data_IF_702948009381
#
_entry.id   IF_702948009381
#
_cell.length_a   1.000
_cell.length_b   1.000
_cell.length_c   1.000
_cell.angle_alpha   90.00
_cell.angle_beta   90.00
_cell.angle_gamma   90.00
#
_symmetry.space_group_name_H-M   'P 1'
#
loop_
_entity.id
_entity.type
_entity.pdbx_description
1 polymer ?
#
# COMPACT_ATOMS: atom_id res chain seq x y z
N UNK A 1 19.00 -14.79 -10.63
CA UNK A 1 17.76 -16.08 -10.92
C UNK A 1 16.57 -15.19 -10.07
N UNK A 2 15.45 -15.04 -9.97
CA UNK A 2 14.55 -14.42 -8.98
C UNK A 2 15.01 -12.74 -8.66
N UNK A 3 13.99 -11.94 -9.23
CA UNK A 3 13.58 -10.91 -9.08
C UNK A 3 12.37 -10.93 -9.41
N UNK A 4 11.23 -11.46 -8.21
CA UNK A 4 9.91 -11.00 -7.94
C UNK A 4 9.84 -10.78 -6.49
N UNK A 5 9.85 -9.67 -6.20
CA UNK A 5 9.18 -8.73 -4.84
C UNK A 5 8.19 -8.92 -4.89
N UNK A 6 7.15 -10.27 -4.72
CA UNK A 6 5.70 -10.03 -4.47
C UNK A 6 5.32 -9.35 -3.07
N UNK A 7 4.04 -8.83 -3.30
CA UNK A 7 3.53 -8.14 -2.36
C UNK A 7 2.19 -9.26 -1.93
N UNK A 8 2.29 -10.01 -0.82
CA UNK A 8 1.34 -11.25 -0.70
C UNK A 8 0.48 -10.54 0.25
N UNK A 9 -0.81 -9.73 -0.79
CA UNK A 9 -2.16 -9.84 -0.11
C UNK A 9 -2.73 -11.07 -0.19
N UNK A 10 -3.05 -12.22 0.78
CA UNK A 10 -3.86 -12.92 1.22
C UNK A 10 -4.96 -12.97 0.51
N UNK A 11 -5.34 -13.90 -0.84
CA UNK A 11 -6.76 -14.16 -1.07
C UNK A 11 -5.89 -15.70 -0.63
N UNK A 12 -6.58 -16.53 0.32
CA UNK A 12 -6.60 -18.33 0.93
C UNK A 12 -6.93 -18.47 -0.94
N UNK A 13 -7.08 -19.62 -0.96
CA UNK A 13 -7.11 -20.63 -1.85
C UNK A 13 -9.04 -20.58 -2.39
N UNK A 14 -9.37 -20.79 -3.10
CA UNK A 14 -10.88 -21.02 -3.28
C UNK A 14 -11.55 -21.54 -2.21
N UNK A 15 -10.86 -22.64 -1.74
CA UNK A 15 -11.30 -23.47 -0.59
C UNK A 15 -11.42 -23.39 0.42
N UNK A 16 -10.23 -22.11 0.92
CA UNK A 16 -10.36 -21.37 2.72
C UNK A 16 -11.77 -20.26 2.02
N UNK A 17 -11.80 -19.93 1.22
CA UNK A 17 -12.98 -18.81 1.12
C UNK A 17 -14.66 -19.26 1.24
N UNK A 18 -14.47 -20.60 0.88
CA UNK A 18 -16.10 -21.37 1.05
C UNK A 18 -15.81 -21.73 2.48
N UNK A 19 -15.16 -21.94 3.44
CA UNK A 19 -14.88 -22.06 5.17
C UNK A 19 -15.45 -21.33 5.91
N UNK A 20 -14.89 -20.25 5.08
CA UNK A 20 -14.52 -18.93 6.60
C UNK A 20 -15.62 -17.69 6.39
N UNK A 21 -16.09 -17.66 5.31
CA UNK A 21 -16.94 -16.59 4.91
C UNK A 21 -18.44 -16.82 4.78
N UNK A 22 -19.05 -16.04 5.69
CA UNK A 22 -20.86 -16.02 5.45
C UNK A 22 -21.26 -15.80 4.17
N UNK A 23 -22.44 -17.39 4.00
CA UNK A 23 -23.11 -17.71 2.41
C UNK A 23 -23.31 -15.87 1.51
N UNK A 24 -23.38 -14.89 2.42
CA UNK A 24 -23.49 -13.42 1.24
C UNK A 24 -22.21 -12.83 0.77
N UNK A 25 -20.92 -13.21 1.74
CA UNK A 25 -19.82 -13.14 0.88
C UNK A 25 -18.93 -13.90 -0.13
N UNK A 26 -19.70 -15.33 -0.09
CA UNK A 26 -18.90 -16.20 -1.33
C UNK A 26 -19.68 -15.87 -2.63
N UNK A 27 -20.47 -14.69 -2.86
CA UNK A 27 -21.30 -14.82 -3.76
C UNK A 27 -20.49 -13.80 -4.93
N UNK A 28 -19.29 -13.41 -4.99
CA UNK A 28 -18.45 -12.37 -5.12
C UNK A 28 -17.60 -13.16 -6.14
N UNK A 29 -17.04 -14.24 -6.12
CA UNK A 29 -16.06 -15.28 -6.62
C UNK A 29 -16.34 -16.65 -7.73
N UNK A 30 -17.73 -16.78 -7.49
CA UNK A 30 -18.16 -17.78 -8.17
C UNK A 30 -17.90 -17.02 -10.03
N UNK A 31 -17.62 -18.22 -10.70
CA UNK A 31 -17.80 -17.71 -12.37
C UNK A 31 -19.50 -17.64 -12.41
N UNK A 32 -19.60 -16.45 -13.09
CA UNK A 32 -20.82 -16.09 -13.61
C UNK A 32 -21.50 -17.01 -14.60
N UNK A 33 -21.86 -17.43 -13.99
CA UNK A 33 -22.70 -18.58 -14.79
C UNK A 33 -24.13 -17.49 -14.96
N UNK A 34 -24.08 -16.89 -16.42
CA UNK A 34 -25.15 -16.12 -16.37
C UNK A 34 -26.55 -16.62 -16.35
N UNK A 35 -27.09 -16.21 -15.31
CA UNK A 35 -28.36 -16.62 -15.09
C UNK A 35 -29.51 -16.93 -16.67
N UNK A 36 -29.93 -17.60 -17.11
CA UNK A 36 -30.73 -18.32 -18.46
C UNK A 36 -31.61 -17.18 -17.88
N UNK A 37 -32.00 -15.67 -18.69
CA UNK A 37 -32.96 -15.14 -18.76
C UNK A 37 -33.92 -15.69 -18.65
N UNK A 38 -35.35 -15.48 -17.68
CA UNK A 38 -36.47 -16.22 -18.06
C UNK A 38 -37.29 -15.32 -18.94
N UNK A 39 -37.87 -16.00 -19.90
CA UNK A 39 -38.85 -15.85 -21.04
C UNK A 39 -39.78 -14.71 -20.66
N UNK A 40 -39.67 -13.15 -20.36
CA UNK A 40 -40.42 -12.27 -19.68
C UNK A 40 -40.43 -10.92 -19.71
N UNK A 41 -39.46 -10.80 -19.91
CA UNK A 41 -38.63 -9.05 -20.10
C UNK A 41 -38.63 -8.43 -21.29
N UNK A 42 -39.63 -7.99 -22.12
CA UNK A 42 -39.21 -7.24 -23.50
C UNK A 42 -38.21 -6.16 -23.07
N UNK A 43 -37.04 -6.59 -23.41
CA UNK A 43 -35.87 -5.93 -23.81
C UNK A 43 -36.01 -5.65 -24.95
N UNK A 44 -35.94 -4.14 -25.43
CA UNK A 44 -35.72 -3.84 -26.78
C UNK A 44 -34.81 -4.50 -27.58
N UNK A 45 -35.24 -5.30 -28.23
CA UNK A 45 -34.09 -5.91 -28.86
C UNK A 45 -33.66 -5.51 -29.80
N UNK A 46 -32.56 -4.71 -30.13
CA UNK A 46 -31.37 -4.70 -31.71
C UNK A 46 -31.89 -5.90 -32.48
N UNK A 47 -32.03 -5.53 -33.44
CA UNK A 47 -32.37 -5.99 -34.81
C UNK A 47 -31.60 -6.99 -34.60
N UNK A 48 -31.89 -7.82 -35.94
CA UNK A 48 -30.89 -9.01 -36.55
C UNK A 48 -29.53 -8.81 -36.64
N UNK A 49 -28.30 -9.18 -35.87
CA UNK A 49 -27.20 -8.81 -36.93
C UNK A 49 -26.74 -10.35 -37.26
N UNK A 50 -25.86 -10.31 -38.52
CA UNK A 50 -25.48 -11.21 -39.01
C UNK A 50 -24.07 -11.45 -38.17
N UNK A 51 -23.57 -12.60 -38.36
CA UNK A 51 -22.47 -13.60 -37.83
C UNK A 51 -21.04 -12.69 -38.52
N UNK A 52 -21.17 -12.71 -40.11
CA UNK A 52 -20.17 -11.90 -40.78
C UNK A 52 -20.20 -10.48 -40.48
N UNK A 53 -20.85 -9.67 -40.35
CA UNK A 53 -21.04 -8.45 -39.71
C UNK A 53 -20.29 -8.12 -38.09
N UNK A 54 -20.62 -8.89 -37.54
CA UNK A 54 -20.10 -9.39 -36.38
C UNK A 54 -18.34 -9.80 -36.06
N UNK A 55 -17.98 -10.64 -37.40
CA UNK A 55 -16.56 -10.62 -37.07
C UNK A 55 -16.13 -9.22 -38.12
N UNK A 56 -16.66 -8.57 -39.00
CA UNK A 56 -16.62 -7.67 -39.65
C UNK A 56 -16.14 -6.64 -38.53
N UNK A 57 -17.12 -6.22 -38.04
CA UNK A 57 -16.62 -5.57 -36.41
C UNK A 57 -15.45 -5.66 -35.42
N UNK A 58 -15.72 -6.76 -35.49
CA UNK A 58 -14.22 -7.37 -34.57
C UNK A 58 -12.97 -6.75 -35.54
N UNK A 59 -13.03 -7.23 -36.58
CA UNK A 59 -11.56 -6.75 -37.59
C UNK A 59 -11.39 -5.56 -37.68
N UNK A 60 -12.46 -4.56 -37.77
CA UNK A 60 -12.62 -3.35 -37.38
C UNK A 60 -11.83 -2.65 -36.43
N UNK A 61 -12.05 -3.06 -35.40
CA UNK A 61 -11.82 -2.82 -34.37
C UNK A 61 -10.68 -3.33 -33.75
N UNK A 62 -9.87 -4.61 -34.52
CA UNK A 62 -8.65 -4.67 -34.49
C UNK A 62 -7.60 -4.38 -34.67
N UNK A 63 -8.30 -3.22 -35.98
CA UNK A 63 -7.27 -2.44 -36.81
C UNK A 63 -7.09 -1.18 -36.31
N UNK A 64 -8.91 -0.39 -36.05
CA UNK A 64 -8.29 0.94 -34.99
C UNK A 64 -7.57 0.75 -33.56
N UNK A 65 -7.48 -0.64 -32.91
CA UNK A 65 -6.39 -1.02 -32.19
C UNK A 65 -5.09 -0.41 -32.44
N UNK A 66 -4.76 -1.55 -33.77
CA UNK A 66 -3.27 -1.76 -33.84
C UNK A 66 -2.98 0.23 -34.45
N UNK A 67 -3.84 0.52 -34.91
CA UNK A 67 -3.27 2.07 -35.39
C UNK A 67 -3.47 3.06 -33.90
N UNK A 68 -3.97 2.83 -33.01
CA UNK A 68 -4.11 3.68 -31.88
C UNK A 68 -2.75 3.63 -30.95
N UNK A 69 -1.55 4.84 -30.86
CA UNK A 69 -0.91 5.72 -29.84
C UNK A 69 -1.31 4.81 -28.51
N UNK A 70 0.36 4.16 -28.06
CA UNK A 70 -0.04 3.47 -26.92
C UNK A 70 0.12 4.75 -26.24
N UNK A 71 -0.37 5.06 -24.30
CA UNK A 71 -0.23 6.17 -23.96
C UNK A 71 0.86 6.34 -22.78
N UNK A 72 1.54 7.64 -23.03
CA UNK A 72 2.75 8.01 -22.51
C UNK A 72 3.34 7.37 -21.12
N UNK A 73 4.71 7.18 -20.48
CA UNK A 73 5.40 6.34 -19.59
C UNK A 73 4.63 7.46 -18.56
N UNK A 74 4.14 6.60 -17.42
CA UNK A 74 4.34 7.08 -15.80
C UNK A 74 5.55 7.35 -15.30
N UNK A 75 6.07 8.71 -15.20
CA UNK A 75 7.40 8.75 -14.54
C UNK A 75 7.45 8.10 -12.92
N UNK A 76 8.71 7.22 -13.20
CA UNK A 76 9.22 6.39 -11.79
C UNK A 76 9.60 7.21 -10.73
N UNK A 77 9.80 8.35 -10.58
CA UNK A 77 10.01 9.38 -9.66
C UNK A 77 8.87 10.06 -9.95
N UNK A 78 7.84 10.36 -10.30
CA UNK A 78 6.61 11.02 -9.79
C UNK A 78 6.07 11.39 -8.44
N UNK A 79 5.59 12.92 -8.10
CA UNK A 79 5.00 12.60 -7.09
C UNK A 79 3.32 13.14 -7.62
N UNK A 80 2.80 12.23 -7.20
CA UNK A 80 1.27 11.98 -7.42
C UNK A 80 0.39 12.53 -6.15
N UNK A 81 -0.59 13.82 -6.95
CA UNK A 81 -1.44 14.57 -5.94
C UNK A 81 -2.86 13.81 -5.99
N UNK A 82 -3.60 13.80 -4.54
CA UNK A 82 -4.36 13.49 -4.65
C UNK A 82 -5.39 15.05 -4.17
N UNK A 83 -4.88 15.88 -3.73
CA UNK A 83 -5.10 16.87 -2.99
C UNK A 83 -4.31 18.37 -3.24
N UNK A 84 -4.66 19.46 -3.50
CA UNK A 84 -4.02 20.42 -4.14
C UNK A 84 -2.95 20.43 -2.84
N UNK A 85 -1.94 20.98 -2.93
CA UNK A 85 -0.63 20.92 -2.18
C UNK A 85 0.40 22.09 -2.54
N UNK A 86 0.14 23.21 -1.62
CA UNK A 86 1.40 24.56 -2.01
C UNK A 86 2.49 24.06 -1.09
N UNK A 87 3.64 23.62 -1.43
CA UNK A 87 5.01 23.64 -0.27
C UNK A 87 5.00 24.89 -0.01
N UNK A 88 4.59 25.76 -0.33
CA UNK A 88 4.92 27.32 0.41
C UNK A 88 4.42 27.56 1.43
N UNK A 89 3.34 26.90 1.70
CA UNK A 89 2.75 26.99 3.11
C UNK A 89 3.14 25.60 4.41
N UNK A 90 3.88 25.15 3.58
CA UNK A 90 4.61 23.99 4.50
C UNK A 90 5.52 24.19 4.78
N UNK A 91 5.77 24.60 6.73
CA UNK A 91 6.68 25.34 7.34
C UNK A 91 7.45 23.81 8.51
N UNK A 92 6.73 22.54 8.22
CA UNK A 92 7.37 21.93 9.19
C UNK A 92 7.10 20.31 8.75
N UNK A 93 7.98 19.39 8.37
CA UNK A 93 8.16 18.31 7.94
C UNK A 93 8.21 17.10 9.08
N UNK A 94 7.23 16.72 9.07
CA UNK A 94 7.44 15.01 9.75
C UNK A 94 7.14 14.09 9.26
N UNK A 95 8.21 13.09 9.76
CA UNK A 95 8.48 11.49 9.39
C UNK A 95 8.17 10.64 10.20
N UNK A 96 7.80 9.71 9.80
CA UNK A 96 7.80 7.95 10.34
C UNK A 96 8.96 7.26 10.29
N UNK A 97 10.10 6.50 10.11
CA UNK A 97 11.10 5.94 10.11
C UNK A 97 11.09 4.78 9.49
N UNK A 98 10.12 3.75 9.58
CA UNK A 98 9.83 2.37 9.05
C UNK A 98 8.96 2.54 7.78
N UNK A 99 9.76 1.93 6.29
CA UNK A 99 9.29 2.00 5.28
C UNK A 99 8.76 3.61 4.87
N UNK A 100 9.21 4.93 5.66
CA UNK A 100 9.23 5.88 4.86
C UNK A 100 10.48 6.68 4.71
N UNK A 101 11.70 6.92 5.33
CA UNK A 101 12.80 6.94 5.31
C UNK A 101 14.13 5.88 5.68
N UNK A 102 13.65 4.80 6.18
CA UNK A 102 14.28 3.37 6.06
C UNK A 102 13.32 2.14 4.95
N UNK A 103 13.70 2.06 3.54
CA UNK A 103 13.37 1.03 3.00
C UNK A 103 14.39 -0.53 3.32
N UNK A 104 13.41 -1.83 3.23
CA UNK A 104 14.15 -2.39 3.52
C UNK A 104 14.02 -3.33 2.47
N UNK A 105 15.05 -4.09 2.73
CA UNK A 105 15.41 -5.22 1.66
C UNK A 105 14.57 -6.57 1.77
N UNK A 106 14.68 -7.13 0.87
CA UNK A 106 13.91 -8.65 1.06
C UNK A 106 14.13 -9.61 1.72
N UNK A 107 15.87 -9.36 2.13
CA UNK A 107 16.33 -10.11 3.21
C UNK A 107 15.46 -9.88 5.09
N UNK A 108 14.53 -8.62 5.29
CA UNK A 108 14.23 -8.14 6.03
C UNK A 108 12.75 -9.29 6.46
N UNK A 109 12.23 -9.26 5.49
CA UNK A 109 10.91 -9.80 5.30
C UNK A 109 10.86 -11.88 5.63
N UNK A 110 12.24 -12.26 4.63
CA UNK A 110 12.73 -13.61 5.20
C UNK A 110 12.93 -14.01 6.55
N UNK A 111 13.91 -12.54 7.33
CA UNK A 111 13.93 -12.38 8.58
C UNK A 111 13.04 -12.83 9.52
N UNK A 112 11.78 -11.49 9.42
CA UNK A 112 10.75 -11.90 10.28
C UNK A 112 9.80 -13.18 10.04
N UNK A 113 9.97 -13.73 8.50
CA UNK A 113 9.02 -15.23 8.50
C UNK A 113 9.56 -16.44 9.09
N UNK A 114 10.83 -16.04 9.18
CA UNK A 114 11.74 -17.55 9.87
C UNK A 114 11.87 -17.45 11.68
N UNK A 115 11.46 -16.18 11.57
CA UNK A 115 11.82 -15.66 13.20
C UNK A 115 10.45 -15.82 13.71
N UNK A 116 9.30 -15.27 13.06
CA UNK A 116 8.18 -15.83 13.82
C UNK A 116 7.31 -17.47 13.07
N UNK A 117 7.48 -17.82 12.26
CA UNK A 117 7.76 -19.63 12.32
C UNK A 117 8.12 -19.80 13.37
N UNK A 118 9.79 -19.84 13.56
CA UNK A 118 10.31 -21.20 15.04
C UNK A 118 9.44 -20.07 16.06
N UNK A 119 9.20 -18.65 16.19
CA UNK A 119 8.07 -18.89 17.67
C UNK A 119 6.70 -19.32 17.69
N UNK A 120 5.96 -19.16 16.47
CA UNK A 120 4.86 -20.51 16.05
C UNK A 120 5.03 -21.73 16.47
N UNK A 121 6.00 -22.46 16.17
CA UNK A 121 6.58 -24.29 16.38
C UNK A 121 6.54 -23.86 17.63
N UNK A 122 7.91 -23.46 18.32
CA UNK A 122 7.37 -23.30 19.84
C UNK A 122 5.91 -22.98 20.63
N UNK A 123 5.42 -22.08 19.88
CA UNK A 123 4.04 -22.32 20.75
C UNK A 123 2.86 -23.26 20.71
N UNK A 124 3.23 -23.92 19.50
CA UNK A 124 2.37 -24.80 19.03
C UNK A 124 2.66 -26.41 20.29
N UNK A 125 3.63 -26.16 21.00
CA UNK A 125 4.16 -26.99 22.03
C UNK A 125 3.11 -26.97 23.01
N UNK A 126 2.46 -25.95 23.83
CA UNK A 126 2.41 -25.54 24.80
C UNK A 126 0.84 -24.67 24.68
N UNK A 127 -0.40 -24.84 23.66
CA UNK A 127 -1.49 -24.47 23.42
C UNK A 127 -2.12 -23.01 23.98
N UNK A 128 -3.00 -22.95 23.67
CA UNK A 128 -4.41 -22.12 23.07
C UNK A 128 -5.22 -20.96 23.94
N UNK A 129 -5.41 -20.15 23.36
CA UNK A 129 -6.91 -18.92 23.36
C UNK A 129 -6.91 -17.79 22.36
N UNK A 130 -8.57 -17.86 22.13
CA UNK A 130 -8.95 -16.71 21.10
C UNK A 130 -8.93 -14.89 20.75
N UNK A 131 -9.24 -15.15 19.92
CA UNK A 131 -9.79 -13.52 19.16
C UNK A 131 -10.14 -12.88 18.13
N UNK A 132 -10.14 -12.00 17.59
CA UNK A 132 -10.91 -11.41 16.39
C UNK A 132 -9.64 -10.77 15.40
N UNK A 133 -10.34 -11.17 14.05
CA UNK A 133 -9.82 -11.22 12.43
C UNK A 133 -9.89 -9.63 12.53
N UNK A 134 -8.50 -9.11 12.04
CA UNK A 134 -7.64 -7.72 12.02
C UNK A 134 -7.44 -7.41 10.08
N UNK A 135 -7.41 -6.38 9.73
CA UNK A 135 -7.18 -6.06 8.48
C UNK A 135 -5.62 -5.64 8.09
N UNK A 136 -4.76 -6.69 7.54
CA UNK A 136 -3.47 -6.45 7.15
C UNK A 136 -3.27 -4.85 5.98
N UNK A 137 -2.19 -4.08 6.66
CA UNK A 137 -2.30 -3.16 6.13
C UNK A 137 -1.10 -2.26 5.86
N UNK A 138 0.13 -2.75 6.09
CA UNK A 138 1.58 -2.37 5.68
C UNK A 138 2.19 -3.15 5.34
N UNK A 139 3.43 -3.07 5.35
CA UNK A 139 4.75 -4.11 4.83
C UNK A 139 5.15 -5.05 5.58
N UNK A 140 4.57 -4.57 7.46
CA UNK A 140 5.50 -5.64 7.91
C UNK A 140 4.62 -6.49 8.25
N UNK A 141 3.27 -6.15 7.76
CA UNK A 141 2.09 -7.75 7.57
C UNK A 141 2.70 -8.69 6.60
N UNK A 142 3.63 -8.38 5.72
CA UNK A 142 3.91 -9.52 4.83
C UNK A 142 3.81 -10.79 5.27
N UNK A 143 5.38 -10.25 6.38
CA UNK A 143 5.74 -12.28 6.46
C UNK A 143 4.72 -12.79 7.09
N UNK A 144 4.20 -11.51 8.17
CA UNK A 144 3.29 -12.58 8.75
C UNK A 144 1.80 -13.31 8.05
N UNK A 145 1.59 -12.24 7.15
CA UNK A 145 0.95 -13.32 5.78
C UNK A 145 1.05 -14.39 4.92
N UNK A 146 2.63 -14.05 4.54
CA UNK A 146 3.07 -15.51 4.26
C UNK A 146 2.91 -16.58 4.87
N UNK A 147 3.80 -16.58 6.21
CA UNK A 147 3.09 -17.72 7.74
C UNK A 147 1.75 -18.01 7.68
N UNK A 148 1.08 -16.93 7.37
CA UNK A 148 -0.60 -17.54 7.48
C UNK A 148 -1.07 -18.42 6.69
N UNK A 149 -0.62 -17.66 5.48
CA UNK A 149 -1.45 -18.99 4.22
C UNK A 149 -0.63 -20.32 4.00
N UNK A 150 0.82 -20.42 4.97
CA UNK A 150 1.77 -21.76 4.58
C UNK A 150 0.87 -22.43 6.05
N UNK A 151 0.91 -22.16 7.02
CA UNK A 151 0.33 -22.94 8.20
C UNK A 151 -1.08 -23.30 7.74
N UNK A 152 -1.69 -22.50 6.65
CA UNK A 152 -2.94 -22.97 6.51
C UNK A 152 -3.17 -24.06 5.17
N UNK A 153 -2.29 -23.99 4.29
CA UNK A 153 -2.23 -24.41 3.72
C UNK A 153 -1.64 -26.26 3.86
N UNK A 154 -0.78 -25.90 4.85
CA UNK A 154 -0.05 -27.57 5.59
C UNK A 154 -1.45 -28.05 5.92
N UNK A 155 -2.23 -27.42 7.30
CA UNK A 155 -3.24 -28.19 8.01
C UNK A 155 -4.46 -28.44 7.03
N UNK A 156 -4.68 -27.66 5.86
CA UNK A 156 -5.59 -28.33 5.06
C UNK A 156 -4.78 -29.59 4.23
N UNK A 157 -3.64 -29.31 4.07
CA UNK A 157 -2.87 -30.88 3.10
C UNK A 157 -3.10 -31.81 4.42
N UNK A 158 -2.62 -31.71 5.64
CA UNK A 158 -2.74 -33.08 6.51
C UNK A 158 -3.69 -33.09 6.95
N UNK A 159 -5.31 -32.61 6.75
CA UNK A 159 -6.20 -32.75 7.37
C UNK A 159 -6.53 -32.57 8.52
N UNK A 160 -5.67 -31.71 9.16
CA UNK A 160 -5.71 -31.10 10.89
C UNK A 160 -6.83 -30.01 10.43
N UNK A 161 -7.30 -30.34 11.23
CA UNK A 161 -8.69 -29.22 12.04
C UNK A 161 -8.12 -28.22 13.46
N UNK A 162 -8.18 -26.98 12.78
CA UNK A 162 -8.12 -25.73 13.22
C UNK A 162 -9.23 -24.86 13.69
N UNK A 163 -9.38 -23.84 14.31
CA UNK A 163 -9.60 -22.73 14.03
C UNK A 163 -9.04 -21.08 13.53
N UNK A 164 -9.95 -20.70 12.59
CA UNK A 164 -8.71 -19.82 11.47
C UNK A 164 -9.04 -18.00 12.32
N UNK A 165 -9.90 -17.93 13.38
CA UNK A 165 -9.49 -16.75 14.45
C UNK A 165 -7.95 -16.92 15.98
N UNK A 166 -7.97 -18.19 16.38
CA UNK A 166 -7.38 -18.71 16.95
C UNK A 166 -5.88 -18.70 16.04
N UNK A 167 -5.47 -19.60 15.14
CA UNK A 167 -4.71 -19.86 13.80
C UNK A 167 -4.06 -17.97 13.73
N UNK A 168 -5.08 -16.86 13.20
CA UNK A 168 -4.74 -16.09 12.82
C UNK A 168 -4.12 -15.16 13.97
N UNK A 169 -4.45 -15.34 15.24
CA UNK A 169 -4.06 -14.52 16.78
C UNK A 169 -2.53 -15.22 16.55
N UNK A 170 -2.57 -16.49 16.90
CA UNK A 170 -1.15 -17.43 17.29
C UNK A 170 -0.12 -16.95 16.34
N UNK A 171 -0.40 -16.48 14.99
CA UNK A 171 0.62 -16.22 13.80
C UNK A 171 1.15 -14.41 14.07
N UNK A 172 0.09 -13.85 14.26
CA UNK A 172 -0.06 -12.42 14.63
C UNK A 172 0.92 -12.30 15.86
N UNK A 173 0.63 -12.92 17.12
CA UNK A 173 1.22 -13.14 17.92
C UNK A 173 3.04 -13.29 17.78
N UNK A 174 3.32 -14.39 17.32
CA UNK A 174 4.60 -15.40 16.86
C UNK A 174 5.54 -14.04 16.05
N UNK A 175 4.90 -13.62 15.37
CA UNK A 175 5.34 -12.28 14.49
C UNK A 175 5.77 -11.13 15.49
N UNK A 176 4.60 -10.71 16.24
CA UNK A 176 5.02 -9.59 17.13
C UNK A 176 5.78 -10.12 17.95
N UNK A 177 6.08 -11.27 18.71
CA UNK A 177 7.01 -11.26 19.65
C UNK A 177 8.46 -11.62 19.10
N UNK A 178 8.86 -11.65 17.68
CA UNK A 178 9.86 -11.79 17.09
C UNK A 178 10.26 -10.13 16.99
N UNK A 179 10.05 -9.33 17.31
CA UNK A 179 10.50 -7.97 16.75
C UNK A 179 12.03 -7.32 17.66
N UNK A 180 11.71 -7.61 19.07
CA UNK A 180 13.25 -7.36 19.67
C UNK A 180 14.23 -8.47 19.16
N UNK A 181 14.08 -9.47 18.72
CA UNK A 181 14.96 -10.27 18.19
C UNK A 181 15.46 -9.79 16.98
N UNK A 182 14.49 -9.03 16.41
CA UNK A 182 14.86 -8.79 14.72
C UNK A 182 15.89 -7.48 14.87
N UNK A 183 15.32 -6.65 15.67
CA UNK A 183 16.08 -5.21 15.83
C UNK A 183 17.43 -5.50 16.32
N UNK A 184 17.63 -6.78 17.08
CA UNK A 184 19.22 -6.81 17.43
C UNK A 184 20.00 -7.67 16.18
N UNK A 185 19.15 -8.34 15.61
CA UNK A 185 20.16 -8.95 14.06
C UNK A 185 20.57 -7.68 13.40
N UNK A 186 19.22 -6.82 12.90
CA UNK A 186 19.51 -5.82 12.25
C UNK A 186 20.36 -4.87 12.77
N UNK A 187 20.31 -4.27 13.55
CA UNK A 187 21.47 -3.22 14.48
C UNK A 187 22.73 -4.01 13.79
N UNK A 188 23.01 -5.20 14.18
CA UNK A 188 24.49 -5.90 14.01
C UNK A 188 24.85 -6.24 12.63
N UNK A 189 23.56 -6.08 12.10
CA UNK A 189 23.92 -6.14 9.97
C UNK A 189 23.48 -5.35 8.96
N UNK A 190 23.18 -3.92 9.26
CA UNK A 190 22.56 -2.46 8.92
C UNK A 190 22.09 -2.95 7.62
N UNK A 191 23.67 -3.29 6.95
CA UNK A 191 23.32 -3.17 5.26
C UNK A 191 22.95 -4.56 4.89
N UNK A 192 22.80 -5.25 5.44
CA UNK A 192 22.13 -6.71 4.86
C UNK A 192 20.61 -6.42 4.94
N UNK A 193 20.02 -5.56 5.33
CA UNK A 193 18.81 -5.58 5.75
C UNK A 193 18.29 -4.28 4.92
N UNK A 194 19.21 -3.09 5.13
CA UNK A 194 18.57 -1.99 4.53
C UNK A 194 19.26 -1.46 3.34
N UNK A 195 18.15 -0.68 2.45
CA UNK A 195 19.10 0.12 1.07
C UNK A 195 19.16 1.19 1.88
N UNK A 196 20.46 1.87 0.87
CA UNK A 196 20.94 3.10 1.49
C UNK A 196 20.79 4.20 0.49
N UNK A 197 20.38 4.89 0.64
CA UNK A 197 19.04 5.77 -0.16
C UNK A 197 20.43 7.31 0.41
N UNK A 198 21.20 7.30 -0.97
CA UNK A 198 22.36 8.06 -1.07
C UNK A 198 21.77 10.10 -1.09
N UNK A 199 20.37 9.98 -1.49
CA UNK A 199 19.81 11.17 -1.78
C UNK A 199 18.99 11.76 -0.45
N UNK A 200 19.29 10.71 0.30
CA UNK A 200 18.42 11.17 1.58
C UNK A 200 19.01 12.25 2.75
N UNK A 201 20.30 12.33 2.92
CA UNK A 201 20.76 13.57 3.24
C UNK A 201 20.74 14.95 2.47
N UNK A 202 20.90 14.82 1.32
CA UNK A 202 20.44 15.52 0.01
C UNK A 202 19.17 16.24 0.54
N UNK A 203 18.11 15.64 0.48
CA UNK A 203 17.02 15.88 0.96
C UNK A 203 16.34 16.90 2.27
N UNK A 204 17.30 16.40 3.35
CA UNK A 204 17.66 16.86 4.41
C UNK A 204 18.51 18.27 4.25
N UNK A 205 19.41 18.33 3.97
CA UNK A 205 19.91 19.54 3.42
C UNK A 205 19.23 20.79 2.62
N UNK A 206 18.38 20.03 2.36
CA UNK A 206 17.62 21.18 1.06
C UNK A 206 16.25 21.56 2.08
N UNK A 207 15.72 21.10 2.99
CA UNK A 207 14.66 21.22 4.13
C UNK A 207 15.53 22.66 4.37
N UNK A 208 16.91 21.99 5.28
CA UNK A 208 17.41 22.94 6.32
C UNK A 208 17.69 24.43 5.76
N UNK A 209 17.90 24.18 4.17
CA UNK A 209 18.32 25.45 3.62
C UNK A 209 17.12 26.59 3.34
N UNK A 210 16.21 25.89 3.19
CA UNK A 210 14.90 26.38 2.98
C UNK A 210 14.57 26.87 4.41
N UNK A 211 14.82 26.65 5.59
CA UNK A 211 15.20 26.76 7.02
C UNK A 211 13.10 25.84 7.30
N UNK A 212 13.38 25.01 6.83
CA UNK A 212 11.96 24.11 7.33
C UNK A 212 12.06 23.36 8.60
N UNK A 213 11.18 23.32 9.41
CA UNK A 213 11.15 22.41 10.76
C UNK A 213 11.50 20.66 10.03
N UNK A 214 11.72 19.91 11.25
CA UNK A 214 11.94 18.57 10.79
C UNK A 214 11.63 18.10 12.27
N UNK A 215 10.67 16.72 12.37
CA UNK A 215 10.90 15.89 13.36
C UNK A 215 10.44 14.65 12.56
N UNK A 216 10.77 13.82 13.73
CA UNK A 216 10.86 12.78 13.37
C UNK A 216 9.92 11.54 14.84
N UNK A 217 8.70 11.14 14.44
CA UNK A 217 8.09 9.91 15.18
C UNK A 217 7.99 8.86 14.77
N UNK A 218 8.17 8.15 15.50
CA UNK A 218 8.08 6.23 14.70
C UNK A 218 7.83 5.47 16.30
N UNK A 219 7.20 4.17 15.91
CA UNK A 219 7.16 3.30 16.50
C UNK A 219 8.63 2.62 17.35
N UNK A 220 9.07 2.66 16.45
CA UNK A 220 10.64 1.87 16.65
C UNK A 220 11.61 2.50 17.74
N UNK A 221 12.19 1.87 18.41
CA UNK A 221 13.55 1.73 19.44
C UNK A 221 13.96 2.53 18.80
N UNK A 222 15.20 3.89 20.04
CA UNK A 222 15.92 4.78 19.99
C UNK A 222 17.43 3.60 18.99
N UNK A 223 17.71 2.87 19.67
CA UNK A 223 19.08 1.96 19.44
C UNK A 223 18.75 1.72 17.80
N UNK A 224 17.67 0.87 17.36
CA UNK A 224 17.29 0.32 15.92
C UNK A 224 17.21 1.60 15.01
N UNK A 225 16.73 2.38 15.26
CA UNK A 225 16.62 4.05 14.72
C UNK A 225 17.97 4.76 14.21
N UNK A 226 18.79 4.99 15.65
CA UNK A 226 20.21 5.12 15.23
C UNK A 226 21.02 4.45 14.62
N UNK A 227 20.79 3.60 14.61
CA UNK A 227 21.55 2.60 13.79
C UNK A 227 21.29 2.48 12.55
N UNK A 228 20.46 2.73 12.03
CA UNK A 228 19.54 2.82 10.38
C UNK A 228 20.04 4.18 10.34
N UNK A 229 19.29 5.29 10.70
CA UNK A 229 19.58 6.82 10.83
C UNK A 229 21.24 7.11 10.29
N UNK A 230 22.03 6.57 10.97
CA UNK A 230 23.39 6.42 11.05
C UNK A 230 24.43 6.22 10.04
N UNK A 231 23.60 5.03 9.68
CA UNK A 231 23.52 4.24 7.95
C UNK A 231 23.35 4.83 6.81
N UNK A 232 22.09 5.49 6.77
CA UNK A 232 21.58 6.31 5.39
C UNK A 232 22.28 7.59 5.62
N UNK A 233 22.12 8.23 6.44
CA UNK A 233 22.34 10.02 6.67
C UNK A 233 23.95 10.16 7.03
N UNK A 234 24.55 9.20 8.39
CA UNK A 234 25.60 9.87 8.68
C UNK A 234 25.56 9.97 10.37
N UNK A 235 26.62 10.31 11.28
CA UNK A 235 26.40 10.26 12.31
C UNK A 235 26.11 11.15 13.14
N UNK A 236 25.77 12.10 12.10
CA UNK A 236 25.13 13.95 12.47
C UNK A 236 23.49 13.69 12.33
N UNK A 237 22.86 12.54 12.25
CA UNK A 237 21.51 12.89 11.45
C UNK A 237 20.70 13.44 12.49
N UNK A 238 21.07 13.18 13.88
CA UNK A 238 20.03 13.96 14.88
C UNK A 238 20.04 15.51 14.67
N UNK A 239 21.25 16.14 14.12
CA UNK A 239 21.19 17.72 14.13
C UNK A 239 19.93 17.75 12.76
N UNK A 240 19.53 17.59 12.08
CA UNK A 240 18.40 17.61 11.15
C UNK A 240 17.09 17.90 12.11
N UNK A 241 16.54 17.04 12.86
CA UNK A 241 15.58 17.35 13.76
C UNK A 241 15.26 17.83 14.56
N UNK A 242 14.53 18.75 14.52
CA UNK A 242 14.03 19.90 16.28
C UNK A 242 13.44 18.72 16.87
N UNK A 243 13.23 17.86 16.85
CA UNK A 243 12.55 16.84 17.54
C UNK A 243 12.45 15.30 17.60
N UNK A 244 12.63 14.48 18.11
CA UNK A 244 12.72 12.88 17.58
C UNK A 244 11.86 12.34 19.27
N UNK A 245 10.98 11.72 18.10
CA UNK A 245 10.37 10.87 18.99
C UNK A 245 10.12 9.15 18.96
N UNK A 246 10.51 8.63 20.14
CA UNK A 246 10.65 6.78 19.24
C UNK A 246 9.74 6.15 20.23
N UNK A 247 9.38 4.86 20.04
CA UNK A 247 8.67 4.13 21.14
C UNK A 247 6.95 5.03 20.88
N UNK A 248 6.55 5.70 20.10
CA UNK A 248 5.36 6.56 20.13
C UNK A 248 4.14 5.98 20.36
N UNK A 249 4.27 4.61 19.88
CA UNK A 249 2.91 3.85 19.99
C UNK A 249 1.45 4.23 18.84
N UNK A 250 2.21 4.75 18.08
CA UNK A 250 1.25 5.18 16.86
C UNK A 250 0.65 3.77 16.88
N UNK A 251 -1.05 4.11 16.75
CA UNK A 251 -2.01 5.21 16.69
C UNK A 251 -2.46 5.99 17.77
N UNK A 252 -1.92 5.51 18.68
CA UNK A 252 -2.44 6.25 20.24
C UNK A 252 -1.42 7.43 20.57
N UNK A 253 -0.19 7.50 19.33
CA UNK A 253 0.23 9.25 19.73
C UNK A 253 -0.35 10.07 19.02
N UNK A 254 -1.13 10.49 18.18
CA UNK A 254 -2.32 10.83 17.43
C UNK A 254 -4.03 10.71 18.06
N UNK A 255 -4.02 9.37 19.21
CA UNK A 255 -5.81 9.58 19.23
C UNK A 255 -5.79 9.63 21.00
N UNK A 256 -4.58 9.56 21.38
CA UNK A 256 -4.91 9.89 23.00
C UNK A 256 -4.25 11.38 23.51
N UNK A 257 -4.69 11.91 24.63
CA UNK A 257 -4.61 13.13 24.79
C UNK A 257 -3.37 12.85 26.24
N UNK A 258 -3.31 12.01 27.17
CA UNK A 258 -2.60 11.86 28.20
C UNK A 258 -1.23 11.31 29.01
N UNK A 259 -1.01 10.25 27.92
CA UNK A 259 0.10 9.56 27.25
C UNK A 259 1.54 10.79 27.49
N UNK A 260 2.25 10.84 28.67
CA UNK A 260 3.48 11.73 28.96
C UNK A 260 4.24 11.77 27.65
N UNK A 261 4.86 12.12 27.58
CA UNK A 261 6.21 12.82 26.93
C UNK A 261 7.58 12.54 28.35
N UNK A 262 8.59 11.17 27.90
CA UNK A 262 9.39 11.18 28.66
C UNK A 262 11.10 11.05 27.43
N UNK A 263 11.78 11.58 28.62
CA UNK A 263 13.23 11.50 28.05
C UNK A 263 14.08 10.46 28.01
N UNK A 264 14.81 9.66 26.40
CA UNK A 264 16.03 8.68 26.91
C UNK A 264 16.99 9.07 26.98
N UNK A 265 17.95 8.70 28.26
CA UNK A 265 18.93 8.40 28.28
C UNK A 265 20.04 8.03 27.12
N UNK A 266 20.39 8.39 26.52
CA UNK A 266 21.67 7.89 25.39
C UNK A 266 23.01 6.86 26.42
N UNK A 267 23.26 7.51 27.36
CA UNK A 267 24.27 7.12 28.20
C UNK A 267 23.47 5.85 28.86
N UNK A 268 22.58 5.92 29.48
CA UNK A 268 22.67 4.75 30.73
C UNK A 268 21.35 3.85 30.25
N UNK A 269 20.64 3.97 28.48
CA UNK A 269 19.70 3.47 28.33
C UNK A 269 18.24 2.83 28.61
N UNK A 270 18.19 4.34 29.45
CA UNK A 270 17.04 4.02 30.39
C UNK A 270 16.45 5.77 29.85
N UNK A 271 14.72 4.69 30.57
CA UNK A 271 14.03 6.46 30.16
C UNK A 271 14.24 7.24 31.62
N UNK A 272 14.03 8.16 31.28
CA UNK A 272 13.51 9.31 32.45
C UNK A 272 12.32 9.76 33.02
N UNK A 273 12.03 9.95 34.19
CA UNK A 273 10.50 9.93 34.80
C UNK A 273 10.45 11.31 34.84
N UNK A 274 11.35 12.57 34.47
CA UNK A 274 10.71 13.73 34.88
C UNK A 274 10.14 14.21 33.38
N UNK A 275 9.38 15.16 34.34
CA UNK A 275 8.06 16.21 33.16
C UNK A 275 8.87 17.16 32.26
N UNK A 276 8.56 16.56 31.03
CA UNK A 276 9.18 17.43 29.76
C UNK A 276 8.10 18.64 29.81
N UNK A 277 8.52 19.89 29.95
CA UNK A 277 7.85 20.54 30.00
C UNK A 277 7.89 21.83 28.33
N UNK A 278 8.98 21.45 27.78
CA UNK A 278 9.66 21.86 26.80
C UNK A 278 10.13 21.03 25.70
N UNK A 279 10.66 20.99 24.40
CA UNK A 279 11.10 20.03 23.62
C UNK A 279 12.73 20.80 23.31
N UNK A 280 13.68 20.03 23.13
CA UNK A 280 14.78 20.97 23.29
C UNK A 280 15.42 20.10 22.11
N UNK A 281 15.74 20.77 20.78
CA UNK A 281 16.98 19.59 19.93
C UNK A 281 17.97 18.54 20.48
N UNK A 282 18.17 17.76 19.75
CA UNK A 282 19.34 16.72 20.55
C UNK A 282 18.81 15.72 21.25
N UNK A 283 17.43 16.31 21.86
CA UNK A 283 16.83 15.19 22.83
C UNK A 283 16.06 14.32 22.22
N UNK A 284 16.11 12.93 22.71
CA UNK A 284 15.40 11.73 22.38
C UNK A 284 14.51 11.40 23.31
N UNK A 285 13.24 11.94 22.95
CA UNK A 285 12.06 11.49 23.41
C UNK A 285 10.93 10.20 23.40
N UNK A 286 10.61 9.74 24.42
CA UNK A 286 10.07 8.84 24.17
C UNK A 286 8.18 8.85 24.60
N UNK A 287 7.47 7.92 23.80
CA UNK A 287 5.94 7.95 23.85
C UNK A 287 5.32 9.31 23.95
N UNK A 288 4.39 9.58 24.60
CA UNK A 288 4.15 11.27 24.10
C UNK A 288 2.82 11.13 23.49
N UNK A 289 1.79 12.58 23.40
CA UNK A 289 1.08 12.62 22.10
C UNK A 289 1.48 13.93 21.47
N UNK A 290 0.26 13.55 20.39
CA UNK A 290 0.71 14.81 18.99
C UNK A 290 0.14 16.09 19.78
N UNK A 291 -0.96 16.33 20.77
CA UNK A 291 -1.35 17.48 21.36
C UNK A 291 -0.09 18.07 22.12
N UNK A 292 0.98 17.41 22.69
CA UNK A 292 1.84 18.01 24.08
C UNK A 292 3.12 18.05 22.74
N UNK A 293 3.04 17.64 21.37
CA UNK A 293 3.98 17.99 20.63
C UNK A 293 3.34 19.52 19.85
N UNK A 294 2.11 19.51 19.49
CA UNK A 294 1.57 21.05 19.33
C UNK A 294 1.56 21.88 20.40
N UNK A 295 1.55 21.72 21.13
CA UNK A 295 1.17 22.55 22.33
C UNK A 295 3.19 23.56 22.85
N UNK A 296 3.97 22.30 22.70
CA UNK A 296 5.25 23.06 23.06
C UNK A 296 6.11 23.38 21.51
N UNK A 297 5.41 23.32 20.85
CA UNK A 297 5.88 23.55 19.32
C UNK A 297 5.40 24.80 18.82
N UNK A 298 3.62 24.78 19.19
CA UNK A 298 2.82 25.52 18.05
C UNK A 298 2.63 25.09 16.26
N UNK A 299 3.22 24.17 16.53
CA UNK A 299 3.16 23.61 14.72
C UNK A 299 1.60 22.45 14.46
N UNK A 300 0.51 23.17 14.20
CA UNK A 300 -0.58 22.84 13.65
C UNK A 300 -0.92 22.70 12.51
N UNK A 301 -2.04 22.22 11.97
CA UNK A 301 -3.30 22.09 10.72
C UNK A 301 -2.06 21.78 9.51
N UNK A 302 -2.60 22.70 8.65
CA UNK A 302 -1.90 22.62 7.19
C UNK A 302 -0.43 22.99 7.68
N UNK A 303 0.54 23.78 8.10
CA UNK A 303 1.56 24.17 7.48
C UNK A 303 2.38 22.80 8.41
N UNK A 304 1.65 21.45 8.41
CA UNK A 304 2.30 20.68 8.56
C UNK A 304 2.19 19.93 7.53
N UNK A 305 3.47 19.11 6.84
CA UNK A 305 3.11 17.52 5.73
C UNK A 305 4.30 16.57 6.69
N UNK A 306 3.02 15.90 6.87
CA UNK A 306 3.72 14.63 7.48
C UNK A 306 3.79 13.32 6.88
N UNK A 307 4.93 12.52 6.45
CA UNK A 307 5.05 11.21 6.02
C UNK A 307 5.00 9.87 6.50
N UNK A 308 4.48 9.55 6.01
CA UNK A 308 4.73 7.89 6.67
C UNK A 308 4.12 6.38 5.72
N UNK A 309 4.31 5.61 5.85
CA UNK A 309 3.60 4.45 4.79
C UNK A 309 2.29 3.54 5.17
N UNK A 310 1.82 4.02 6.56
CA UNK A 310 0.50 3.13 7.13
C UNK A 310 -0.63 4.06 6.69
N UNK A 311 -1.44 3.75 6.34
CA UNK A 311 -2.75 4.21 5.38
C UNK A 311 -3.99 4.87 6.91
N UNK A 312 -3.50 3.94 7.54
CA UNK A 312 -4.64 4.82 9.25
C UNK A 312 -4.04 5.30 10.21
N UNK A 313 -2.66 4.88 10.63
CA UNK A 313 -1.96 5.53 11.83
C UNK A 313 -1.62 6.83 11.43
N UNK A 314 -0.53 7.03 9.95
CA UNK A 314 -0.10 7.99 9.73
C UNK A 314 -0.56 8.80 8.91
N UNK A 315 -1.62 8.35 7.88
CA UNK A 315 -2.18 9.72 7.07
C UNK A 315 -3.97 9.53 7.50
N UNK A 316 -4.47 8.82 7.67
CA UNK A 316 -6.19 9.15 8.61
C UNK A 316 -6.60 9.83 9.90
N UNK A 317 -5.66 9.29 10.71
CA UNK A 317 -5.93 9.67 11.63
C UNK A 317 -5.16 11.11 12.40
N UNK A 318 -4.57 11.65 11.67
CA UNK A 318 -3.44 12.56 11.55
C UNK A 318 -4.40 13.54 10.50
N UNK A 319 -4.81 13.21 9.57
CA UNK A 319 -5.54 14.32 8.59
C UNK A 319 -6.84 14.56 9.65
N UNK A 320 -7.59 13.40 9.72
CA UNK A 320 -9.10 13.56 10.80
C UNK A 320 -9.00 14.58 11.46
N UNK A 321 -7.94 14.38 12.82
CA UNK A 321 -7.96 14.79 13.83
C UNK A 321 -7.45 16.13 14.24
N UNK A 322 -5.98 16.31 13.30
CA UNK A 322 -5.67 17.39 13.85
C UNK A 322 -5.20 18.21 12.61
N UNK A 323 -5.78 17.56 10.98
CA UNK A 323 -5.84 18.92 9.95
C UNK A 323 -4.58 18.76 9.08
N UNK A 324 -3.37 17.79 9.80
CA UNK A 324 -1.82 17.60 9.17
C UNK A 324 -2.22 17.42 7.55
N UNK A 325 -1.71 17.95 6.50
CA UNK A 325 -1.11 17.26 5.31
C UNK A 325 0.10 16.39 5.53
N UNK A 326 -0.57 15.24 4.72
CA UNK A 326 0.03 13.60 4.65
C UNK A 326 0.59 13.25 3.09
N UNK A 327 1.84 12.72 3.10
CA UNK A 327 2.33 12.34 1.93
C UNK A 327 2.62 11.09 2.48
N UNK A 328 2.41 10.22 1.52
CA UNK A 328 2.21 8.70 1.66
C UNK A 328 3.64 8.07 0.90
N UNK A 329 4.24 7.54 1.60
CA UNK A 329 5.57 6.79 1.04
C UNK A 329 5.19 4.80 0.57
N UNK A 330 4.89 4.83 -0.72
CA UNK A 330 4.52 3.49 -1.34
C UNK A 330 5.71 2.79 -1.87
N UNK A 331 6.96 2.19 -1.71
CA UNK A 331 7.49 1.26 -1.80
C UNK A 331 7.10 0.55 -3.50
N UNK A 332 6.32 -0.08 -3.38
CA UNK A 332 5.48 -0.84 -4.22
C UNK A 332 5.20 -0.22 -5.55
N UNK A 333 4.69 1.48 -5.59
CA UNK A 333 4.43 2.05 -7.02
C UNK A 333 5.87 1.83 -7.79
N UNK A 334 7.03 1.52 -7.36
CA UNK A 334 7.99 1.83 -8.07
C UNK A 334 7.66 0.40 -8.79
N UNK A 335 7.26 -1.05 -8.98
CA UNK A 335 7.07 -2.08 -9.35
C UNK A 335 6.19 -1.97 -10.20
N UNK A 336 4.56 -0.94 -9.72
CA UNK A 336 3.67 -0.92 -10.13
C UNK A 336 3.99 -0.05 -11.64
N UNK A 337 4.28 1.35 -11.72
CA UNK A 337 4.86 2.00 -12.54
C UNK A 337 5.13 1.55 -13.65
N UNK A 338 6.55 0.32 -13.15
CA UNK A 338 7.47 -0.40 -13.94
C UNK A 338 6.63 -1.19 -14.79
N UNK A 339 5.29 -1.85 -14.45
CA UNK A 339 4.52 -2.86 -15.05
C UNK A 339 3.32 -1.74 -15.98
N UNK A 340 3.15 -0.86 -15.33
CA UNK A 340 1.91 0.43 -16.30
C UNK A 340 3.07 0.61 -17.44
N UNK A 341 4.10 1.15 -17.03
CA UNK A 341 4.83 1.42 -18.84
C UNK A 341 5.57 0.20 -19.69
N UNK A 342 5.24 -1.10 -19.29
CA UNK A 342 5.87 -2.36 -20.55
C UNK A 342 4.76 -2.40 -21.54
N UNK A 343 5.57 -1.96 -22.55
CA UNK A 343 4.70 -1.53 -23.58
C UNK A 343 3.26 -3.35 -24.00
N UNK A 344 3.57 -4.58 -23.72
CA UNK A 344 3.11 -5.19 -23.59
C UNK A 344 1.86 -5.28 -23.08
N UNK A 345 1.71 -4.82 -21.44
CA UNK A 345 0.77 -4.59 -20.28
C UNK A 345 -0.04 -3.56 -21.07
N UNK A 346 0.19 -2.27 -21.58
CA UNK A 346 0.02 -1.37 -22.35
C UNK A 346 -1.18 -1.45 -23.23
N UNK A 347 -0.52 -2.57 -24.37
CA UNK A 347 -1.10 -2.66 -25.60
C UNK A 347 -2.07 -4.07 -25.24
N UNK A 348 -2.21 -4.94 -24.10
CA UNK A 348 -3.19 -5.60 -23.44
C UNK A 348 -4.57 -4.88 -22.90
N UNK A 349 -4.02 -3.84 -21.55
CA UNK A 349 -5.35 -3.29 -21.58
C UNK A 349 -5.85 -2.32 -22.34
N UNK A 350 -5.12 -1.82 -23.68
CA UNK A 350 -6.14 -1.08 -24.58
C UNK A 350 -6.70 -1.95 -25.26
N UNK A 351 -6.20 -3.29 -26.05
CA UNK A 351 -6.94 -4.44 -26.05
C UNK A 351 -8.49 -5.05 -25.61
N UNK A 352 -7.96 -4.89 -23.82
CA UNK A 352 -9.58 -5.57 -23.42
C UNK A 352 -10.38 -4.32 -23.32
N UNK A 353 -10.08 -2.86 -22.91
CA UNK A 353 -10.90 -1.89 -23.15
C UNK A 353 -12.06 -2.04 -24.31
N UNK A 354 -11.10 -1.94 -25.78
CA UNK A 354 -11.85 -1.69 -26.71
C UNK A 354 -12.46 -3.30 -27.17
N UNK A 355 -12.24 -4.64 -26.67
CA UNK A 355 -13.15 -5.71 -26.55
C UNK A 355 -14.17 -5.46 -25.80
N UNK A 356 -13.99 -5.00 -24.73
CA UNK A 356 -14.62 -4.99 -23.72
C UNK A 356 -16.31 -4.03 -24.53
N UNK A 357 -15.48 -2.71 -24.76
CA UNK A 357 -17.07 -1.85 -25.87
C UNK A 357 -17.57 -2.68 -26.87
N UNK A 358 -16.62 -3.38 -27.58
CA UNK A 358 -17.23 -4.06 -28.59
C UNK A 358 -18.52 -5.23 -27.72
N UNK A 359 -18.00 -5.87 -26.99
CA UNK A 359 -19.28 -7.01 -26.44
C UNK A 359 -20.39 -6.17 -26.21
N UNK A 360 -20.15 -5.00 -25.12
CA UNK A 360 -21.18 -4.30 -24.61
C UNK A 360 -21.93 -3.60 -25.92
N UNK A 361 -21.37 -3.41 -27.03
CA UNK A 361 -22.70 -3.02 -27.87
C UNK A 361 -23.25 -3.87 -28.69
N UNK A 362 -22.94 -5.43 -28.74
CA UNK A 362 -23.40 -6.50 -29.18
C UNK A 362 -23.85 -7.85 -28.54
N UNK A 363 -24.11 -7.29 -27.31
CA UNK A 363 -24.24 -8.37 -26.24
C UNK A 363 -26.21 -8.39 -26.47
N UNK A 364 -26.85 -7.58 -26.62
CA UNK A 364 -28.17 -7.33 -26.78
C UNK A 364 -28.91 -7.89 -28.39
N UNK A 365 -27.87 -8.34 -29.28
CA UNK A 365 -28.33 -8.99 -30.01
C UNK A 365 -28.57 -10.35 -30.39
N UNK A 366 -30.00 -10.86 -30.94
CA UNK A 366 -30.17 -12.41 -30.76
C UNK A 366 -30.06 -13.24 -31.88
N UNK A 367 -29.75 -14.79 -31.39
CA UNK A 367 -29.44 -15.46 -32.46
C UNK A 367 -28.40 -16.52 -32.35
N UNK A 368 -28.22 -17.58 -32.06
CA UNK A 368 -27.26 -18.49 -31.83
C UNK A 368 -25.61 -18.60 -32.20
N UNK A 369 -26.17 -18.05 -33.87
CA UNK A 369 -24.56 -17.89 -34.30
C UNK A 369 -23.85 -16.70 -33.42
N UNK A 370 -24.84 -15.67 -33.06
CA UNK A 370 -23.96 -14.39 -32.45
C UNK A 370 -23.51 -14.66 -31.35
N UNK A 371 -24.59 -15.41 -30.44
CA UNK A 371 -24.05 -15.89 -28.83
C UNK A 371 -22.52 -16.77 -28.89
N UNK A 372 -22.71 -17.61 -30.13
CA UNK A 372 -21.29 -18.43 -30.64
C UNK A 372 -19.89 -17.30 -30.33
N UNK A 373 -20.46 -16.23 -31.09
CA UNK A 373 -19.22 -15.22 -31.34
C UNK A 373 -18.87 -14.57 -30.13
N UNK A 374 -19.80 -13.94 -29.51
CA UNK A 374 -20.06 -13.66 -28.22
C UNK A 374 -19.14 -13.98 -27.39
N UNK A 375 -19.81 -15.39 -27.40
CA UNK A 375 -18.90 -16.41 -26.34
C UNK A 375 -17.09 -16.63 -26.10
N UNK A 376 -17.27 -16.81 -27.83
CA UNK A 376 -15.50 -17.03 -27.95
C UNK A 376 -14.71 -14.65 -27.17
N UNK A 377 -15.35 -13.96 -27.81
CA UNK A 377 -14.77 -12.93 -27.38
C UNK A 377 -14.89 -12.59 -25.89
N UNK A 378 -15.57 -13.36 -24.85
CA UNK A 378 -15.91 -13.16 -23.30
C UNK A 378 -14.91 -14.26 -23.17
N UNK A 379 -14.60 -14.96 -23.46
CA UNK A 379 -13.06 -16.25 -23.26
C UNK A 379 -11.75 -15.47 -23.71
N UNK A 380 -12.04 -14.69 -24.57
CA UNK A 380 -10.58 -13.64 -25.06
C UNK A 380 -10.50 -13.01 -24.04
N UNK A 381 -11.38 -11.69 -23.93
CA UNK A 381 -11.76 -11.19 -22.74
C UNK A 381 -11.25 -11.27 -21.34
N UNK A 382 -11.83 -12.61 -20.60
CA UNK A 382 -11.28 -13.11 -19.73
C UNK A 382 -9.46 -13.78 -19.36
N UNK A 383 -9.54 -14.10 -20.53
CA UNK A 383 -8.11 -14.58 -21.30
C UNK A 383 -6.84 -13.26 -20.57
N UNK A 384 -7.54 -11.94 -21.24
CA UNK A 384 -6.48 -10.92 -21.54
C UNK A 384 -6.62 -10.35 -19.79
N UNK A 385 -7.98 -10.20 -19.02
CA UNK A 385 -8.09 -9.89 -17.52
C UNK A 385 -7.31 -10.50 -16.62
N UNK A 386 -6.91 -12.04 -16.87
CA UNK A 386 -5.79 -12.69 -15.97
C UNK A 386 -4.90 -12.53 -16.35
N UNK A 387 -4.08 -12.46 -17.73
CA UNK A 387 -2.73 -11.95 -18.20
C UNK A 387 -2.53 -11.07 -17.25
N UNK A 388 -3.20 -9.82 -17.59
CA UNK A 388 -3.52 -8.64 -17.35
C UNK A 388 -2.78 -8.37 -15.55
N UNK A 389 -3.90 -9.29 -14.90
CA UNK A 389 -3.66 -9.12 -13.13
C UNK A 389 -2.43 -9.76 -12.76
N UNK A 390 -1.96 -10.89 -13.56
CA UNK A 390 -0.76 -11.91 -13.37
C UNK A 390 0.60 -11.09 -12.93
N UNK A 391 0.37 -9.70 -14.26
CA UNK A 391 1.84 -9.19 -14.42
C UNK A 391 2.66 -8.24 -13.56
N UNK A 392 1.10 -7.98 -12.47
CA UNK A 392 1.28 -6.99 -11.18
C UNK A 392 1.67 -8.16 -10.33
N UNK A 393 0.84 -9.44 -9.65
CA UNK A 393 0.57 -10.46 -8.73
C UNK A 393 0.23 -11.26 -9.06
N UNK A 394 0.58 -12.60 -9.62
CA UNK A 394 -0.05 -13.79 -10.00
C UNK A 394 -0.98 -14.09 -8.92
N UNK A 395 -1.08 -14.40 -7.80
CA UNK A 395 -2.87 -14.52 -6.86
C UNK A 395 -3.17 -13.26 -7.01
N UNK A 396 -2.92 -12.23 -6.25
CA UNK A 396 -3.25 -10.83 -6.59
C UNK A 396 -3.98 -9.68 -6.88
N UNK A 397 -2.72 -9.60 -8.09
CA UNK A 397 -2.77 -8.40 -8.99
C UNK A 397 -2.48 -7.46 -8.60
N UNK A 398 -2.36 -6.17 -8.84
CA UNK A 398 -2.01 -4.82 -8.64
C UNK A 398 -3.07 -4.02 -6.82
N UNK A 399 -1.68 -3.57 -6.73
CA UNK A 399 -1.93 -2.97 -4.92
C UNK A 399 -3.40 -1.86 -5.48
N UNK A 400 -3.11 -1.47 -6.78
CA UNK A 400 -3.82 -0.47 -6.69
C UNK A 400 -5.62 -0.68 -7.04
N UNK A 401 -5.40 -1.25 -8.20
CA UNK A 401 -6.95 -1.99 -8.78
C UNK A 401 -6.95 -3.47 -8.59
N UNK A 402 -8.39 -3.59 -8.54
CA UNK A 402 -8.97 -4.92 -8.81
C UNK A 402 -10.08 -4.85 -10.08
N UNK A 403 -9.66 -5.28 -11.44
CA UNK A 403 -9.85 -5.09 -12.72
C UNK A 403 -10.12 -3.16 -13.09
N UNK A 404 -11.16 -3.42 -12.95
CA UNK A 404 -11.12 -1.61 -13.18
C UNK A 404 -12.14 -0.76 -12.12
N UNK A 405 -11.80 -1.29 -10.73
CA UNK A 405 -12.15 -0.43 -9.43
C UNK A 405 -11.15 -0.62 -8.72
N UNK A 406 -10.63 0.98 -7.90
CA UNK A 406 -10.15 1.04 -7.19
C UNK A 406 -9.87 -0.08 -6.13
N UNK A 407 -8.95 -0.55 -5.47
CA UNK A 407 -8.71 -1.36 -4.18
C UNK A 407 -9.12 -0.22 -3.04
N UNK A 408 -9.05 -1.56 -1.71
CA UNK A 408 -9.59 -0.58 -0.37
C UNK A 408 -8.93 0.22 -0.34
N UNK A 409 -7.28 -0.45 -0.27
CA UNK A 409 -6.13 0.28 -0.11
C UNK A 409 -6.38 1.70 -0.80
N UNK A 410 -6.22 1.72 -2.36
CA UNK A 410 -6.26 2.69 -3.55
C UNK A 410 -7.18 3.83 -2.32
N UNK A 411 -8.68 3.33 -2.15
CA UNK A 411 -9.89 4.33 -1.48
C UNK A 411 -9.17 5.13 -0.41
N UNK A 412 -8.55 4.50 0.18
CA UNK A 412 -8.22 4.94 1.21
C UNK A 412 -7.11 5.84 1.32
N UNK A 413 -6.37 5.73 0.87
CA UNK A 413 -4.96 6.73 -0.13
C UNK A 413 -5.48 7.94 -0.59
N UNK A 414 -6.10 7.81 -1.61
CA UNK A 414 -6.65 9.25 -2.29
C UNK A 414 -7.61 10.06 -1.51
N UNK A 415 -8.38 8.91 0.15
CA UNK A 415 -8.65 9.96 0.40
C UNK A 415 -7.84 10.74 1.59
N UNK A 416 -7.04 10.23 2.70
CA UNK A 416 -6.06 10.76 3.64
C UNK A 416 -4.84 10.85 2.85
N UNK A 417 -4.42 11.13 1.72
CA UNK A 417 -2.82 10.87 1.18
C UNK A 417 -3.24 12.81 0.11
N UNK A 418 -2.43 13.60 0.60
CA UNK A 418 -2.87 14.98 0.18
C UNK A 418 -1.62 14.29 -1.34
N UNK A 419 -0.54 13.70 -1.05
CA UNK A 419 0.02 13.50 -2.06
C UNK A 419 0.77 11.61 -1.44
N UNK A 420 1.33 11.29 -2.80
CA UNK A 420 1.59 9.72 -2.99
C UNK A 420 3.10 9.60 -3.75
N UNK A 421 4.19 8.33 -3.28
CA UNK A 421 5.30 8.40 -3.90
C UNK A 421 5.88 7.20 -4.02
N UNK A 422 6.91 6.99 -4.60
CA UNK A 422 7.85 5.56 -4.05
C UNK A 422 8.80 5.52 -3.02
N UNK A 423 9.36 6.85 -3.18
CA UNK A 423 10.38 7.52 -2.22
C UNK A 423 10.45 8.91 -1.58
N UNK A 424 10.49 9.09 -0.85
CA UNK A 424 10.95 10.90 -0.20
C UNK A 424 11.76 11.37 -0.89
N UNK A 425 12.45 11.32 -1.64
CA UNK A 425 13.57 11.70 -2.32
C UNK A 425 13.07 11.86 -3.71
N UNK A 426 11.93 11.66 -3.91
CA UNK A 426 11.26 12.12 -5.23
C UNK A 426 10.83 13.90 -5.38
N UNK A 427 10.81 14.10 -3.79
CA UNK A 427 10.53 15.68 -3.80
C UNK A 427 11.53 16.42 -4.14
N UNK A 428 13.25 15.86 -4.19
CA UNK A 428 14.39 16.39 -4.94
C UNK A 428 14.24 16.85 -6.16
N UNK A 429 12.87 16.25 -7.06
CA UNK A 429 12.62 16.56 -8.24
C UNK A 429 11.90 18.09 -8.69
N UNK A 430 11.48 18.38 -7.43
CA UNK A 430 10.66 19.62 -6.91
C UNK A 430 11.29 20.82 -6.53
N UNK A 431 10.73 22.34 -6.53
CA UNK A 431 11.30 22.76 -5.47
C UNK A 431 10.32 22.88 -4.23
N UNK A 432 11.03 23.36 -3.24
CA UNK A 432 10.65 23.82 -1.78
C UNK A 432 9.09 25.10 -1.76
N UNK A 433 8.92 25.42 -3.22
CA UNK A 433 7.78 26.18 -3.59
C UNK A 433 6.86 25.89 -4.58
N UNK A 434 6.74 24.35 -4.71
CA UNK A 434 6.02 23.53 -5.86
C UNK A 434 4.75 23.62 -5.07
N UNK A 435 3.86 24.08 -6.13
CA UNK A 435 2.38 23.33 -5.38
C UNK A 435 2.03 22.16 -6.47
N UNK A 436 1.33 21.13 -6.13
CA UNK A 436 1.02 20.04 -6.39
C UNK A 436 -0.59 20.52 -6.70
N UNK A 437 -1.18 19.97 -7.86
CA UNK A 437 -1.98 20.01 -8.51
C UNK A 437 -3.08 18.68 -8.73
N UNK A 438 -4.20 18.02 -8.09
CA UNK A 438 -4.56 16.73 -8.32
C UNK A 438 -5.17 16.59 -9.90
N UNK A 439 -5.41 15.66 -10.27
CA UNK A 439 -5.84 15.33 -11.58
C UNK A 439 -7.37 15.09 -10.96
N UNK A 440 -8.29 15.95 -12.13
CA UNK A 440 -9.36 15.62 -11.98
C UNK A 440 -10.07 14.28 -12.14
N UNK A 441 -10.74 14.25 -11.03
CA UNK A 441 -10.72 12.68 -11.06
C UNK A 441 -12.15 12.42 -12.10
N UNK A 442 -13.00 11.46 -12.77
CA UNK A 442 -13.32 11.46 -14.16
C UNK A 442 -14.86 10.30 -13.52
N UNK A 443 -15.86 10.58 -13.22
CA UNK A 443 -17.02 9.78 -13.32
C UNK A 443 -17.63 9.34 -14.80
N UNK A 444 -17.86 8.48 -14.84
CA UNK A 444 -18.48 7.54 -15.72
C UNK A 444 -19.09 7.98 -17.06
N UNK A 445 -19.97 9.04 -16.62
CA UNK A 445 -20.60 9.93 -17.62
C UNK A 445 -20.06 11.01 -18.45
N UNK A 446 -18.41 11.58 -17.34
CA UNK A 446 -17.88 12.34 -17.58
C UNK A 446 -16.37 12.39 -18.19
N UNK A 447 -16.62 11.05 -18.83
CA UNK A 447 -15.37 9.88 -19.63
C UNK A 447 -15.24 10.37 -20.79
N UNK A 448 -14.72 12.02 -21.38
CA UNK A 448 -14.18 12.06 -22.64
C UNK A 448 -12.34 11.45 -23.03
N UNK A 449 -12.43 11.35 -23.81
CA UNK A 449 -11.71 11.14 -25.04
C UNK A 449 -9.83 10.93 -24.76
N UNK A 450 -10.30 12.22 -23.79
CA UNK A 450 -8.64 12.89 -22.76
C UNK A 450 -7.79 11.90 -22.27
N UNK A 451 -8.05 10.89 -22.10
CA UNK A 451 -7.25 9.62 -21.54
C UNK A 451 -7.45 8.44 -22.36
N UNK A 452 -7.59 8.94 -23.68
CA UNK A 452 -7.43 7.52 -24.77
C UNK A 452 -6.21 7.41 -25.65
#
# INVERSE_FOLDING_TARGET
>A
MLHTRTLAVVAASPLIVESVLPSWLVRVSGSHVVPKRSVGDRALSRGQISRKDMLDNYQKTREKYKSKKLPHDVNPKGVFACNELDLREVQVYGFDYDYTLACYKPSMDYLLYSLGRDMLIQKYKDALHRTKMIQLADLFSVPEMGLLCNVTEYFLRNHIDYHPEILFRDVKNSVQSCHPIMHGLVVQNVSEYLEQNKDLKRFFDRLKKADKKMFLVTNSPFHFVDTGMRFLVGDNWKDYFDVVIVQARKPKFFTEESRPLRIYDEVNKTQLWDRVTKLEKGVIYLEGTVKQLQDMTGWRGHQVLYFGDHPYSDLADVTLEHGWRTGAIITELTHEIATLNNPKFKENANWLQMLTGLIEEHQDYEGTDVQAVLDEWIKERDKLRNEIKRVFNEQFGSVFRTYHNPTYFSRRLFRFADIYMSSITNLLEYSTSHTFYPRRGVMPHEYTSYFV
#
